data_IF_120882229123
#
_entry.id   IF_120882229123
#
_cell.length_a   1.000
_cell.length_b   1.000
_cell.length_c   1.000
_cell.angle_alpha   90.00
_cell.angle_beta   90.00
_cell.angle_gamma   90.00
#
_symmetry.space_group_name_H-M   'P 1'
#
loop_
_entity.id
_entity.type
_entity.pdbx_description
1 polymer ?
#
# COMPACT_ATOMS: atom_id res chain seq x y z
N UNK A 1 -44.41 23.38 40.10
CA UNK A 1 -43.33 22.56 40.47
C UNK A 1 -43.05 22.13 39.06
N UNK A 2 -41.53 22.01 38.77
CA UNK A 2 -40.64 21.78 37.55
C UNK A 2 -41.02 20.98 36.85
N UNK A 3 -40.90 20.97 35.43
CA UNK A 3 -41.32 20.08 34.11
C UNK A 3 -39.69 20.44 33.76
N UNK A 4 -39.10 19.08 34.10
CA UNK A 4 -37.08 19.26 33.62
C UNK A 4 -37.49 18.98 32.51
N UNK A 5 -36.44 20.40 31.41
CA UNK A 5 -36.38 20.13 30.17
C UNK A 5 -35.40 19.27 29.55
N UNK A 6 -36.10 18.53 28.86
CA UNK A 6 -34.82 17.23 28.77
C UNK A 6 -34.01 17.90 27.60
N UNK A 7 -32.50 18.78 27.82
CA UNK A 7 -31.50 19.03 26.72
C UNK A 7 -31.15 18.15 26.49
N UNK A 8 -31.26 18.02 25.00
CA UNK A 8 -30.74 16.56 24.47
C UNK A 8 -29.34 17.12 24.19
N UNK A 9 -27.80 17.11 24.84
CA UNK A 9 -26.77 17.35 24.61
C UNK A 9 -26.66 17.05 23.08
N UNK A 10 -26.15 17.36 21.84
CA UNK A 10 -25.68 17.24 21.24
C UNK A 10 -24.61 16.48 21.42
N UNK A 11 -24.37 15.19 21.22
CA UNK A 11 -23.08 14.36 21.41
C UNK A 11 -22.22 15.10 20.80
N UNK A 12 -20.49 15.32 21.48
CA UNK A 12 -19.73 15.56 21.47
C UNK A 12 -18.57 14.89 20.33
N UNK A 13 -18.59 15.53 19.25
CA UNK A 13 -18.08 15.18 18.34
C UNK A 13 -16.92 14.08 18.69
N UNK A 14 -16.42 12.56 19.04
CA UNK A 14 -14.69 11.81 18.75
C UNK A 14 -14.09 12.70 17.80
N UNK A 15 -13.11 13.46 18.31
CA UNK A 15 -12.22 13.84 17.83
C UNK A 15 -10.46 13.20 18.06
N UNK A 16 -10.20 12.70 16.62
CA UNK A 16 -9.10 12.53 17.01
C UNK A 16 -7.31 13.01 16.80
N UNK A 17 -7.02 12.95 17.77
CA UNK A 17 -5.54 13.24 18.05
C UNK A 17 -4.69 12.51 16.53
N UNK A 18 -3.78 12.66 16.46
CA UNK A 18 -2.12 12.80 15.87
C UNK A 18 -1.82 10.88 16.65
N UNK A 19 -1.37 11.22 18.10
CA UNK A 19 -1.14 10.33 18.72
C UNK A 19 -2.00 9.18 18.75
N UNK A 20 -3.30 9.54 19.38
CA UNK A 20 -4.13 8.10 18.99
C UNK A 20 -4.53 7.89 17.48
N UNK A 21 -4.39 8.10 16.64
CA UNK A 21 -4.70 7.33 15.03
C UNK A 21 -2.90 6.60 15.17
N UNK A 22 -1.72 7.20 15.74
CA UNK A 22 -0.53 6.21 15.70
C UNK A 22 -1.37 5.48 16.27
N UNK A 23 -1.74 5.27 17.64
CA UNK A 23 -1.56 4.04 18.37
C UNK A 23 -2.91 3.13 18.05
N UNK A 24 -3.79 3.51 16.91
CA UNK A 24 -5.11 2.76 16.40
C UNK A 24 -4.35 2.17 15.26
N UNK A 25 -3.21 2.69 14.55
CA UNK A 25 -2.71 1.83 13.27
C UNK A 25 -1.40 1.06 14.09
N UNK A 26 -0.88 1.38 15.25
CA UNK A 26 0.30 -0.04 16.06
C UNK A 26 -0.80 -1.12 16.21
N UNK A 27 -1.67 -1.27 16.89
CA UNK A 27 -2.44 -1.81 17.53
C UNK A 27 -3.25 -2.84 16.49
N UNK A 28 -3.39 -2.33 15.29
CA UNK A 28 -4.21 -2.55 14.23
C UNK A 28 -2.93 -3.92 12.96
N UNK A 29 -1.93 -3.02 13.19
CA UNK A 29 -0.27 -3.72 12.75
C UNK A 29 -0.66 -4.97 13.45
N UNK A 30 -0.39 -5.04 15.01
CA UNK A 30 -0.15 -6.32 15.40
C UNK A 30 -1.25 -7.40 15.46
N UNK A 31 -2.45 -6.74 15.23
CA UNK A 31 -4.07 -7.64 15.07
C UNK A 31 -4.15 -8.46 13.59
N UNK A 32 -3.20 -7.82 12.81
CA UNK A 32 -3.33 -8.25 11.22
C UNK A 32 -1.79 -9.31 11.51
N UNK A 33 -1.07 -9.05 12.02
CA UNK A 33 0.30 -10.14 12.48
C UNK A 33 0.02 -11.26 12.73
N UNK A 34 -1.20 -11.41 13.75
CA UNK A 34 -1.81 -12.33 14.08
C UNK A 34 -2.32 -13.08 13.98
N UNK A 35 -3.25 -12.35 12.27
CA UNK A 35 -4.07 -12.95 11.71
C UNK A 35 -6.14 -12.64 12.07
N UNK A 36 -5.98 -11.92 12.73
CA UNK A 36 -7.18 -11.26 13.19
C UNK A 36 -7.83 -10.45 11.94
N UNK A 37 -7.33 -10.29 11.05
CA UNK A 37 -7.86 -9.65 9.79
C UNK A 37 -7.41 -10.84 8.60
N UNK A 38 -9.01 -10.89 7.78
CA UNK A 38 -9.43 -11.36 7.09
C UNK A 38 -8.51 -10.86 5.77
N UNK A 39 -9.29 -11.18 4.53
CA UNK A 39 -8.66 -10.54 3.17
C UNK A 39 -8.77 -9.21 3.05
N UNK A 40 -9.92 -8.67 3.39
CA UNK A 40 -9.78 -7.16 3.81
C UNK A 40 -10.83 -6.79 4.93
N UNK A 41 -10.63 -7.44 6.16
CA UNK A 41 -11.62 -6.96 7.29
C UNK A 41 -11.37 -7.16 8.38
N UNK A 42 -10.81 -6.28 9.27
CA UNK A 42 -10.40 -6.74 10.74
C UNK A 42 -11.87 -7.30 11.42
N UNK A 43 -11.22 -8.43 12.43
CA UNK A 43 -12.46 -8.47 13.84
C UNK A 43 -13.30 -7.55 14.31
N UNK A 44 -14.07 -7.75 14.86
CA UNK A 44 -14.71 -7.05 15.92
C UNK A 44 -13.77 -6.47 17.37
N UNK A 45 -13.42 -8.11 17.58
CA UNK A 45 -12.52 -7.64 18.71
C UNK A 45 -11.32 -6.89 18.95
N UNK A 46 -10.93 -6.95 17.88
CA UNK A 46 -9.71 -5.98 16.48
C UNK A 46 -9.99 -4.35 17.50
N UNK A 47 -11.62 -4.46 16.95
CA UNK A 47 -11.79 -2.89 17.36
C UNK A 47 -12.34 -2.62 18.53
N UNK A 48 -12.47 -3.92 19.54
CA UNK A 48 -12.85 -3.17 20.90
C UNK A 48 -11.57 -3.28 21.41
N UNK A 49 -10.59 -3.94 21.04
CA UNK A 49 -9.41 -4.03 22.00
C UNK A 49 -8.73 -2.70 21.52
N UNK A 50 -8.78 -1.89 20.18
CA UNK A 50 -7.98 -0.53 19.73
C UNK A 50 -8.96 0.46 20.70
N UNK A 51 -10.18 0.19 20.98
CA UNK A 51 -11.11 1.17 21.57
C UNK A 51 -10.62 1.08 22.99
N UNK A 52 -11.05 0.55 23.79
CA UNK A 52 -10.17 -0.12 24.90
C UNK A 52 -8.65 0.40 25.29
N UNK A 53 -7.82 0.33 24.53
CA UNK A 53 -6.65 0.59 24.95
C UNK A 53 -6.53 2.44 24.80
N UNK A 54 -7.05 2.91 23.69
CA UNK A 54 -7.15 4.46 23.15
C UNK A 54 -8.16 5.15 24.49
N UNK A 55 -9.05 4.48 24.74
CA UNK A 55 -9.89 4.75 26.18
C UNK A 55 -8.92 5.21 27.30
N UNK A 56 -8.15 4.01 28.07
CA UNK A 56 -7.23 3.78 28.64
C UNK A 56 -6.12 4.94 28.78
N UNK A 57 -4.93 4.97 27.66
CA UNK A 57 -4.25 5.78 27.51
C UNK A 57 -4.79 7.12 27.13
N UNK A 58 -5.82 7.78 26.51
CA UNK A 58 -5.69 9.04 26.48
C UNK A 58 -6.67 9.84 27.36
N UNK A 59 -7.68 8.86 27.91
CA UNK A 59 -8.55 9.09 29.15
C UNK A 59 -9.99 9.78 28.64
N UNK A 60 -10.42 8.86 27.17
CA UNK A 60 -11.65 9.62 26.17
C UNK A 60 -12.23 8.32 26.32
N UNK A 61 -13.57 9.03 25.61
CA UNK A 61 -14.99 7.82 25.86
C UNK A 61 -14.59 7.04 24.07
N UNK A 62 -14.07 6.62 24.03
CA UNK A 62 -13.73 5.87 22.88
C UNK A 62 -14.18 4.46 22.57
N UNK A 63 -15.01 4.23 21.01
CA UNK A 63 -15.88 3.27 20.85
C UNK A 63 -15.61 2.60 20.15
N UNK A 64 -15.85 0.77 19.55
CA UNK A 64 -15.39 0.76 18.31
C UNK A 64 -16.10 1.23 16.56
N UNK A 65 -17.19 1.63 17.18
CA UNK A 65 -17.83 2.46 16.08
C UNK A 65 -16.89 3.55 15.47
N UNK A 66 -15.87 4.67 16.69
CA UNK A 66 -15.19 5.33 16.27
C UNK A 66 -14.19 4.60 15.71
N UNK A 67 -13.44 3.57 15.63
CA UNK A 67 -12.32 3.11 15.15
C UNK A 67 -12.62 2.88 14.18
N UNK A 68 -13.80 2.20 13.54
CA UNK A 68 -14.11 1.56 12.41
C UNK A 68 -14.34 2.70 11.23
N UNK A 69 -15.16 4.06 12.34
CA UNK A 69 -14.82 5.24 11.26
C UNK A 69 -13.51 6.07 10.74
N UNK A 70 -12.39 5.83 11.85
CA UNK A 70 -11.27 6.20 11.45
C UNK A 70 -10.67 5.87 10.75
N UNK A 71 -10.93 4.13 10.92
CA UNK A 71 -9.93 3.38 9.81
C UNK A 71 -10.48 3.94 8.26
N UNK A 72 -11.87 4.08 8.03
CA UNK A 72 -12.01 4.67 7.06
C UNK A 72 -11.81 5.81 6.24
N UNK A 73 -11.06 6.71 7.23
CA UNK A 73 -10.23 7.51 7.00
C UNK A 73 -9.06 7.53 6.61
N UNK A 74 -8.56 6.65 7.52
CA UNK A 74 -7.09 6.19 6.79
C UNK A 74 -7.14 5.27 5.48
N UNK A 75 -8.17 4.81 4.79
CA UNK A 75 -8.51 4.01 4.16
C UNK A 75 -8.49 5.40 2.63
N UNK A 76 -9.23 6.52 2.96
CA UNK A 76 -9.21 7.03 1.84
C UNK A 76 -7.83 8.27 1.90
N UNK A 77 -6.99 8.37 2.87
CA UNK A 77 -6.01 9.26 2.93
C UNK A 77 -4.58 7.91 1.71
N UNK A 78 -5.01 6.74 2.08
CA UNK A 78 -4.25 5.47 1.77
C UNK A 78 -4.22 5.38 0.40
N UNK A 79 -5.64 5.32 -0.48
CA UNK A 79 -5.93 5.88 -1.37
C UNK A 79 -5.48 6.76 -2.03
N UNK A 80 -5.63 8.08 -1.66
CA UNK A 80 -4.99 9.50 -2.20
C UNK A 80 -3.40 9.24 -2.56
N UNK A 81 -2.61 8.91 -1.56
CA UNK A 81 -1.23 8.61 -1.23
C UNK A 81 -0.91 7.62 -2.11
N UNK A 82 -1.34 6.95 -2.39
CA UNK A 82 -1.35 5.18 -3.54
C UNK A 82 -1.47 6.15 -5.23
N UNK A 83 -2.47 6.72 -5.55
CA UNK A 83 -2.84 7.25 -6.46
C UNK A 83 -1.81 8.32 -6.87
N UNK A 84 -1.12 9.58 -5.88
CA UNK A 84 -0.43 10.17 -5.83
C UNK A 84 1.53 9.61 -6.46
N UNK A 85 1.54 8.50 -5.87
CA UNK A 85 2.50 8.37 -5.70
C UNK A 85 3.29 7.19 -6.68
N UNK A 86 1.70 6.48 -7.70
CA UNK A 86 1.77 6.22 -8.92
C UNK A 86 1.31 7.01 -10.40
N UNK A 87 1.38 8.27 -10.00
CA UNK A 87 1.09 9.46 -10.91
C UNK A 87 2.25 9.82 -11.72
N UNK A 88 1.71 9.90 -12.92
CA UNK A 88 2.87 10.37 -14.37
C UNK A 88 3.60 11.56 -13.68
N UNK A 89 4.74 11.75 -13.44
CA UNK A 89 5.09 13.08 -13.33
C UNK A 89 5.75 12.97 -11.39
N UNK A 90 5.13 11.70 -10.96
CA UNK A 90 5.92 11.84 -10.12
C UNK A 90 6.80 10.90 -9.44
N UNK A 91 7.54 11.73 -8.19
CA UNK A 91 8.58 10.60 -8.20
C UNK A 91 8.23 10.06 -6.25
N UNK A 92 8.85 9.20 -5.75
CA UNK A 92 8.90 8.64 -4.52
C UNK A 92 10.70 8.39 -4.08
N UNK A 93 10.15 9.35 -2.80
CA UNK A 93 11.82 9.45 -1.58
C UNK A 93 11.82 7.84 -0.59
N UNK A 94 12.09 7.10 -0.75
CA UNK A 94 12.18 6.05 0.19
C UNK A 94 12.52 6.10 1.60
N UNK A 95 13.48 6.87 1.35
CA UNK A 95 14.35 7.46 2.72
C UNK A 95 13.08 7.91 3.72
N UNK A 96 12.23 9.32 3.28
CA UNK A 96 11.67 9.72 4.29
C UNK A 96 10.08 9.73 4.08
N UNK A 97 9.40 8.34 3.32
CA UNK A 97 8.76 7.86 2.42
C UNK A 97 7.67 8.73 2.24
N UNK A 98 8.20 9.96 1.20
CA UNK A 98 7.51 10.88 1.00
C UNK A 98 7.89 10.97 -0.15
N UNK A 99 6.26 11.42 -1.11
CA UNK A 99 6.07 11.38 -2.64
C UNK A 99 6.43 12.99 -3.43
N UNK A 100 7.05 12.79 -4.09
CA UNK A 100 8.55 14.25 -4.52
C UNK A 100 7.51 14.67 -5.49
N UNK A 101 7.16 15.95 -6.25
CA UNK A 101 7.04 16.53 -7.26
C UNK A 101 7.66 17.86 -7.36
N UNK A 102 8.03 18.62 -8.37
CA UNK A 102 8.57 19.67 -8.97
C UNK A 102 7.53 20.46 -8.52
N UNK A 103 8.01 21.72 -8.54
CA UNK A 103 7.40 23.19 -7.87
C UNK A 103 5.80 23.31 -9.02
N UNK A 104 6.20 23.44 -10.40
CA UNK A 104 5.14 23.64 -11.30
C UNK A 104 4.30 22.49 -10.93
N UNK A 105 4.62 21.23 -10.76
CA UNK A 105 3.46 20.23 -11.04
C UNK A 105 2.90 20.26 -9.55
N UNK A 106 3.40 20.50 -8.40
CA UNK A 106 2.89 20.37 -7.68
C UNK A 106 1.82 21.84 -7.05
N UNK A 107 2.23 22.98 -7.77
CA UNK A 107 0.91 24.05 -8.05
C UNK A 107 -0.26 23.58 -8.23
N UNK A 108 0.23 23.07 -9.52
CA UNK A 108 -0.91 22.63 -11.19
C UNK A 108 -1.84 21.82 -9.64
N UNK A 109 -0.68 20.94 -8.54
CA UNK A 109 -1.84 19.38 -8.34
C UNK A 109 -2.89 19.80 -7.22
N UNK A 110 -2.23 20.89 -6.70
CA UNK A 110 -2.59 21.58 -4.80
C UNK A 110 -3.75 22.46 -5.56
N UNK A 111 -3.62 23.20 -6.76
CA UNK A 111 -4.84 24.11 -7.54
C UNK A 111 -6.02 23.33 -7.48
N UNK A 112 -5.78 21.87 -8.12
CA UNK A 112 -7.08 20.70 -8.71
C UNK A 112 -7.38 20.00 -7.33
N UNK A 113 -6.79 19.89 -6.43
CA UNK A 113 -6.68 18.81 -5.10
C UNK A 113 -6.39 19.38 -3.67
N UNK A 114 -7.17 20.66 -3.57
CA UNK A 114 -6.21 20.93 -2.07
C UNK A 114 -5.92 20.35 -0.99
N UNK A 115 -6.87 19.05 -0.86
CA UNK A 115 -6.90 17.83 0.02
C UNK A 115 -5.38 17.24 -0.26
N UNK A 116 -4.64 17.24 -1.24
CA UNK A 116 -3.71 16.79 -1.59
C UNK A 116 -2.28 16.90 -1.14
N UNK A 117 -1.93 18.59 -0.42
CA UNK A 117 -0.87 19.50 -0.36
C UNK A 117 0.01 18.68 0.87
N UNK A 118 -1.14 17.96 2.17
CA UNK A 118 -0.67 17.77 3.25
C UNK A 118 0.25 16.07 2.99
N UNK A 119 0.50 15.90 1.80
CA UNK A 119 0.84 14.47 1.51
C UNK A 119 2.51 14.34 -0.12
N UNK A 120 1.81 15.39 -0.62
CA UNK A 120 3.57 15.92 -1.15
C UNK A 120 4.24 16.84 -1.01
N UNK A 121 5.78 16.24 -0.91
CA UNK A 121 6.40 17.30 -0.71
C UNK A 121 7.06 17.00 1.02
N UNK A 122 6.25 16.30 1.51
CA UNK A 122 6.02 16.53 3.17
C UNK A 122 6.52 14.88 3.34
N UNK A 123 6.94 14.49 4.66
CA UNK A 123 7.24 13.25 4.99
C UNK A 123 5.45 12.73 5.65
N UNK A 124 5.19 11.31 5.23
CA UNK A 124 4.30 10.50 5.30
C UNK A 124 4.86 9.50 6.88
N UNK A 125 3.98 10.24 7.64
CA UNK A 125 4.25 9.38 8.86
C UNK A 125 3.33 8.15 8.96
N UNK A 126 3.69 7.02 9.43
CA UNK A 126 3.43 6.08 9.40
C UNK A 126 2.71 5.12 8.74
N UNK A 127 3.57 5.83 7.41
CA UNK A 127 3.44 5.03 5.97
C UNK A 127 3.43 3.39 5.68
N UNK A 128 4.33 3.11 6.60
CA UNK A 128 4.87 1.40 6.44
C UNK A 128 3.37 0.92 7.43
N UNK A 129 3.26 1.19 8.67
CA UNK A 129 1.63 1.00 8.76
C UNK A 129 0.37 0.36 8.43
N UNK A 130 0.50 1.90 7.54
CA UNK A 130 -0.76 1.99 7.04
C UNK A 130 -0.32 1.22 5.92
N UNK A 131 0.42 0.67 5.20
CA UNK A 131 0.80 -0.04 4.13
C UNK A 131 0.38 -1.21 4.68
N UNK A 132 0.66 -1.75 5.89
CA UNK A 132 0.24 -3.86 6.27
C UNK A 132 -1.42 -3.34 6.83
N UNK A 133 -1.82 -2.00 6.91
CA UNK A 133 -3.45 -2.38 7.96
C UNK A 133 -4.19 -2.49 6.95
N UNK A 134 -3.89 -1.20 5.33
CA UNK A 134 -4.88 -1.05 4.54
C UNK A 134 -3.98 -1.68 3.08
N UNK A 135 -3.15 -1.44 3.01
CA UNK A 135 -2.06 -2.11 1.78
C UNK A 135 -3.09 -3.01 0.74
N UNK A 136 -2.80 -3.81 1.39
CA UNK A 136 -3.74 -5.32 0.52
C UNK A 136 -5.37 -4.81 0.70
N UNK A 137 -6.04 -4.11 0.83
CA UNK A 137 -7.50 -4.03 0.39
C UNK A 137 -8.01 -3.05 -0.28
N UNK A 138 -7.26 -2.79 -1.24
CA UNK A 138 -7.49 -1.56 -2.57
C UNK A 138 -6.88 -2.48 -3.48
N UNK A 139 -7.76 -2.57 -4.30
CA UNK A 139 -7.85 -3.20 -5.88
C UNK A 139 -6.47 -1.95 -6.98
N UNK A 140 -5.72 -1.65 -6.66
CA UNK A 140 -4.67 -1.24 -7.60
C UNK A 140 -4.59 -0.79 -9.32
N UNK A 141 -6.11 -0.96 -9.42
CA UNK A 141 -6.58 -0.55 -10.51
C UNK A 141 -6.97 0.92 -10.91
N UNK A 142 -6.58 1.39 -12.39
CA UNK A 142 -6.94 2.29 -12.63
C UNK A 142 -8.73 2.83 -12.89
N UNK A 143 -9.28 1.82 -12.67
CA UNK A 143 -10.67 1.32 -12.48
C UNK A 143 -11.67 1.72 -11.34
N UNK A 144 -10.67 1.89 -10.21
CA UNK A 144 -11.20 1.93 -8.88
C UNK A 144 -12.38 3.08 -8.74
N UNK A 145 -13.58 3.15 -9.11
CA UNK A 145 -14.15 4.62 -8.72
C UNK A 145 -14.17 4.84 -7.53
N UNK A 146 -13.53 6.19 -6.53
CA UNK A 146 -13.49 6.32 -5.63
C UNK A 146 -14.50 7.34 -5.28
N UNK A 147 -14.78 6.75 -3.64
CA UNK A 147 -16.63 7.16 -3.25
C UNK A 147 -16.42 9.23 -2.91
N UNK A 148 -15.55 9.36 -4.07
CA UNK A 148 -15.21 10.78 -3.75
C UNK A 148 -16.32 11.66 -4.79
N UNK A 149 -16.75 10.70 -6.04
CA UNK A 149 -17.41 11.31 -7.17
C UNK A 149 -19.03 11.50 -6.80
N UNK A 150 -19.64 10.54 -5.68
CA UNK A 150 -20.83 11.55 -5.06
C UNK A 150 -20.88 12.33 -3.96
N UNK A 151 -20.43 13.45 -4.76
CA UNK A 151 -21.45 14.69 -4.23
C UNK A 151 -22.81 14.82 -3.86
N UNK A 152 -23.24 15.15 -2.55
CA UNK A 152 -24.71 15.30 -2.08
C UNK A 152 -24.82 17.02 -1.99
N UNK A 153 -26.40 17.08 -3.08
CA UNK A 153 -27.03 18.40 -2.72
C UNK A 153 -27.98 17.77 -3.49
N UNK A 154 -29.10 17.84 -2.96
CA UNK A 154 -30.52 17.52 -3.22
C UNK A 154 -31.58 18.33 -4.27
N UNK A 155 -32.29 17.21 -4.95
CA UNK A 155 -33.54 17.17 -5.37
C UNK A 155 -34.14 18.38 -6.68
N UNK A 156 -34.42 17.54 -7.41
CA UNK A 156 -36.19 17.56 -8.38
C UNK A 156 -35.59 18.38 -9.24
N UNK A 157 -35.89 17.53 -10.71
CA UNK A 157 -37.29 17.46 -11.49
C UNK A 157 -37.10 16.14 -13.03
N UNK A 158 -38.08 15.55 -12.73
CA UNK A 158 -37.71 14.74 -13.74
C UNK A 158 -38.34 15.39 -14.98
N UNK A 159 -37.57 15.29 -16.14
CA UNK A 159 -38.57 15.81 -17.36
C UNK A 159 -37.82 14.57 -18.25
N UNK A 160 -38.99 13.78 -18.53
CA UNK A 160 -38.88 12.52 -19.78
C UNK A 160 -39.07 13.47 -21.33
N UNK A 161 -38.63 13.12 -22.33
CA UNK A 161 -38.59 13.53 -23.93
C UNK A 161 -37.88 12.16 -24.62
N UNK A 162 -39.12 11.04 -24.70
CA UNK A 162 -39.13 10.47 -25.51
C UNK A 162 -37.99 10.61 -27.25
N UNK A 163 -38.02 9.73 -27.58
CA UNK A 163 -37.87 8.50 -28.56
C UNK A 163 -36.65 8.40 -29.79
N UNK A 164 -36.47 7.44 -30.59
CA UNK A 164 -37.72 6.54 -30.93
C UNK A 164 -36.57 5.02 -31.82
N UNK A 165 -37.39 4.01 -31.32
CA UNK A 165 -36.78 2.73 -32.19
C UNK A 165 -35.68 2.18 -32.74
N UNK A 166 -36.07 0.59 -33.07
CA UNK A 166 -36.89 0.01 -32.56
C UNK A 166 -36.52 -1.67 -32.88
N UNK A 167 -36.93 -2.67 -32.68
CA UNK A 167 -36.72 -3.94 -33.67
C UNK A 167 -36.00 -5.27 -32.20
N UNK A 168 -36.89 -5.11 -31.32
CA UNK A 168 -38.25 -6.26 -31.27
C UNK A 168 -37.19 -8.08 -32.11
N UNK A 169 -38.00 -9.07 -31.10
CA UNK A 169 -38.94 -9.73 -31.21
C UNK A 169 -38.51 -10.40 -29.68
N UNK A 170 -39.61 -10.51 -28.99
CA UNK A 170 -40.43 -11.35 -27.99
C UNK A 170 -39.80 -12.38 -26.72
N UNK A 171 -40.37 -12.02 -25.82
CA UNK A 171 -40.37 -13.35 -25.10
C UNK A 171 -41.61 -13.68 -24.67
N UNK A 172 -42.15 -15.13 -24.69
CA UNK A 172 -43.48 -15.76 -24.36
C UNK A 172 -43.24 -16.74 -23.57
N UNK A 173 -43.56 -16.75 -22.45
CA UNK A 173 -43.94 -17.69 -21.73
C UNK A 173 -45.23 -18.18 -21.65
N UNK A 174 -45.48 -19.64 -21.50
CA UNK A 174 -46.57 -20.63 -21.01
C UNK A 174 -46.66 -21.86 -21.21
N UNK A 175 -46.29 -22.67 -20.32
CA UNK A 175 -46.40 -24.42 -20.53
C UNK A 175 -47.37 -24.70 -20.54
N UNK A 176 -48.23 -25.94 -21.26
CA UNK A 176 -48.63 -27.34 -20.38
C UNK A 176 -48.26 -28.79 -21.19
N UNK A 177 -48.04 -29.81 -20.66
CA UNK A 177 -48.04 -31.06 -21.00
C UNK A 177 -48.58 -31.57 -22.18
N UNK A 178 -47.89 -32.16 -22.73
CA UNK A 178 -48.37 -33.67 -23.03
C UNK A 178 -47.04 -34.89 -23.86
N UNK A 179 -47.11 -35.91 -23.71
CA UNK A 179 -46.40 -37.08 -24.42
C UNK A 179 -45.98 -37.16 -25.66
N UNK A 180 -44.82 -37.31 -25.78
CA UNK A 180 -44.29 -38.92 -26.62
C UNK A 180 -43.12 -38.63 -27.15
N UNK A 181 -42.50 -39.85 -26.83
CA UNK A 181 -41.08 -40.15 -27.81
C UNK A 181 -40.07 -39.77 -28.98
N UNK A 182 -39.04 -39.63 -28.57
CA UNK A 182 -38.10 -40.74 -29.15
C UNK A 182 -36.66 -40.86 -28.49
N UNK A 183 -36.58 -42.20 -28.35
CA UNK A 183 -35.15 -42.43 -28.07
C UNK A 183 -33.81 -42.48 -28.81
N UNK A 184 -32.98 -41.70 -29.40
CA UNK A 184 -31.51 -41.97 -29.50
C UNK A 184 -30.58 -41.44 -28.74
N UNK A 185 -29.79 -42.94 -28.45
CA UNK A 185 -28.62 -42.54 -27.52
C UNK A 185 -27.22 -42.28 -28.59
N UNK A 186 -26.87 -40.91 -28.04
CA UNK A 186 -25.47 -40.06 -28.87
C UNK A 186 -24.25 -41.02 -27.85
N UNK A 187 -23.56 -41.56 -28.38
CA UNK A 187 -22.29 -42.25 -28.15
C UNK A 187 -21.09 -41.02 -27.94
N UNK A 188 -20.61 -40.70 -26.53
CA UNK A 188 -19.58 -40.27 -26.39
C UNK A 188 -18.36 -40.84 -27.06
N UNK A 189 -17.60 -40.52 -28.10
CA UNK A 189 -16.39 -41.59 -28.44
C UNK A 189 -15.39 -40.51 -27.85
N UNK A 190 -14.35 -40.96 -26.95
CA UNK A 190 -13.32 -40.76 -26.41
C UNK A 190 -12.07 -40.53 -27.58
N UNK A 191 -11.62 -38.93 -27.37
CA UNK A 191 -10.64 -38.74 -28.39
C UNK A 191 -8.97 -39.55 -27.16
N UNK A 192 -8.82 -39.88 -27.91
CA UNK A 192 -6.95 -39.98 -27.56
C UNK A 192 -6.31 -39.10 -28.16
N UNK A 193 -5.83 -38.17 -27.05
CA UNK A 193 -4.81 -37.19 -27.35
C UNK A 193 -3.28 -37.98 -27.38
N UNK A 194 -2.84 -37.38 -28.62
CA UNK A 194 -1.20 -37.68 -29.14
C UNK A 194 -0.90 -36.77 -28.47
N UNK A 195 0.63 -36.83 -27.65
CA UNK A 195 1.41 -35.75 -26.58
C UNK A 195 2.13 -35.47 -28.23
N UNK A 196 2.00 -34.34 -27.79
CA UNK A 196 3.12 -33.19 -28.95
C UNK A 196 3.95 -32.82 -28.28
N UNK A 197 5.36 -33.33 -28.75
CA UNK A 197 6.43 -33.17 -27.33
C UNK A 197 6.91 -31.89 -27.43
N UNK A 198 6.43 -30.93 -28.59
CA UNK A 198 6.65 -29.01 -28.60
C UNK A 198 6.20 -28.45 -26.92
N UNK A 199 5.23 -28.97 -26.44
CA UNK A 199 4.52 -28.96 -24.85
C UNK A 199 5.34 -28.48 -24.08
N UNK A 200 6.21 -29.88 -24.07
CA UNK A 200 7.16 -30.26 -22.95
C UNK A 200 8.90 -29.09 -22.70
N UNK A 201 8.80 -29.14 -24.19
CA UNK A 201 10.34 -28.59 -24.59
C UNK A 201 10.06 -26.73 -24.22
N UNK A 202 8.69 -26.82 -24.55
CA UNK A 202 8.28 -24.79 -24.08
C UNK A 202 8.29 -24.62 -22.81
N UNK A 203 8.07 -25.94 -22.00
CA UNK A 203 7.97 -25.79 -20.43
C UNK A 203 9.31 -25.91 -20.21
N UNK A 204 10.22 -26.79 -20.68
CA UNK A 204 11.72 -26.31 -20.05
C UNK A 204 12.25 -25.80 -20.10
N UNK A 205 11.89 -24.55 -21.08
CA UNK A 205 12.82 -23.54 -21.60
C UNK A 205 12.26 -22.49 -20.64
N UNK A 206 11.03 -22.39 -20.24
CA UNK A 206 9.94 -21.44 -20.01
C UNK A 206 10.90 -21.29 -18.16
N UNK A 207 10.99 -22.82 -16.95
CA UNK A 207 11.17 -23.22 -16.16
C UNK A 207 12.75 -22.75 -16.01
N UNK A 208 13.83 -22.63 -17.20
CA UNK A 208 14.95 -22.69 -17.57
C UNK A 208 14.90 -20.90 -16.80
N UNK A 209 13.90 -19.97 -17.66
CA UNK A 209 14.05 -18.42 -17.34
C UNK A 209 13.64 -18.30 -16.03
N UNK A 210 12.90 -19.21 -15.10
CA UNK A 210 12.07 -19.03 -13.89
C UNK A 210 14.21 -19.23 -12.64
N UNK A 211 14.24 -20.40 -13.59
CA UNK A 211 15.38 -20.64 -12.59
C UNK A 211 16.26 -19.44 -12.60
N UNK A 212 16.75 -18.89 -14.25
CA UNK A 212 17.68 -18.12 -14.18
C UNK A 212 17.54 -16.46 -13.53
N UNK A 213 16.25 -16.23 -13.51
CA UNK A 213 15.52 -15.26 -12.59
C UNK A 213 16.01 -15.13 -11.10
N UNK A 214 15.38 -16.68 -10.46
CA UNK A 214 16.14 -16.66 -9.44
C UNK A 214 17.12 -16.82 -8.78
N UNK A 215 18.33 -16.81 -9.88
CA UNK A 215 19.86 -17.41 -9.40
C UNK A 215 19.83 -15.74 -9.51
N UNK A 216 19.53 -14.77 -10.46
CA UNK A 216 20.10 -12.98 -10.80
C UNK A 216 19.33 -12.68 -9.73
N UNK A 217 18.30 -13.02 -8.58
CA UNK A 217 18.08 -11.93 -7.61
C UNK A 217 18.99 -12.58 -6.62
N UNK A 218 19.35 -13.76 -6.50
CA UNK A 218 20.26 -14.46 -5.05
C UNK A 218 21.81 -13.87 -5.89
N UNK A 219 22.07 -13.79 -6.58
CA UNK A 219 23.69 -13.13 -6.96
C UNK A 219 23.41 -11.34 -6.81
N UNK A 220 22.60 -10.58 -6.86
CA UNK A 220 22.41 -9.29 -6.42
C UNK A 220 22.07 -8.85 -4.70
N UNK A 221 22.05 -9.86 -4.03
CA UNK A 221 22.21 -9.51 -2.75
C UNK A 221 23.64 -9.43 -2.03
N UNK A 222 23.66 -8.08 -1.08
CA UNK A 222 24.82 -7.56 -0.74
C UNK A 222 25.31 -8.88 0.25
N UNK A 223 26.50 -9.01 0.22
CA UNK A 223 27.12 -9.80 1.35
C UNK A 223 27.70 -8.62 2.62
N UNK A 224 26.58 -8.57 3.30
CA UNK A 224 27.49 -7.87 4.67
C UNK A 224 28.38 -8.07 5.06
N UNK A 225 28.74 -9.65 5.32
CA UNK A 225 30.13 -9.52 6.02
C UNK A 225 31.53 -9.70 4.68
N UNK A 226 31.47 -9.61 3.75
CA UNK A 226 32.22 -9.04 2.54
C UNK A 226 32.36 -7.88 2.30
N UNK A 227 31.43 -6.96 2.68
CA UNK A 227 31.46 -5.55 3.43
C UNK A 227 31.89 -5.17 4.50
N UNK A 228 31.80 -5.94 5.41
CA UNK A 228 32.52 -5.38 6.81
C UNK A 228 33.95 -5.51 6.28
N UNK A 229 34.35 -6.83 5.75
CA UNK A 229 35.82 -7.05 5.95
C UNK A 229 36.86 -6.00 4.73
N UNK A 230 36.15 -5.57 4.31
CA UNK A 230 36.56 -4.42 2.95
C UNK A 230 36.62 -2.68 3.05
N UNK A 231 35.22 -2.41 4.26
CA UNK A 231 35.58 -1.29 4.83
C UNK A 231 36.81 -1.60 5.95
N UNK A 232 36.84 -2.52 6.72
CA UNK A 232 37.83 -2.61 7.84
C UNK A 232 39.28 -2.79 6.87
N UNK A 233 39.64 -2.75 5.60
CA UNK A 233 40.80 -2.55 5.08
C UNK A 233 40.95 -1.31 5.16
N UNK A 234 40.21 -0.30 4.87
CA UNK A 234 40.85 1.17 4.59
C UNK A 234 41.49 1.62 5.87
N UNK A 235 42.74 1.49 5.49
CA UNK A 235 44.11 2.26 6.28
C UNK A 235 43.87 3.58 6.30
N UNK A 236 44.11 4.21 7.56
CA UNK A 236 44.13 6.11 7.27
C UNK A 236 43.08 6.07 8.08
N UNK A 237 42.16 5.52 8.72
CA UNK A 237 40.89 6.16 9.70
C UNK A 237 40.87 5.35 10.93
N UNK A 238 40.46 6.14 12.03
CA UNK A 238 39.29 5.21 13.06
C UNK A 238 38.92 4.09 13.07
N UNK A 239 38.76 3.05 13.80
CA UNK A 239 37.80 1.65 13.60
C UNK A 239 36.61 2.48 13.98
N UNK A 240 36.65 3.44 14.76
CA UNK A 240 34.85 3.72 14.94
C UNK A 240 34.45 4.53 13.90
N UNK A 241 35.46 5.19 12.89
CA UNK A 241 35.09 6.38 11.68
C UNK A 241 34.47 4.88 10.72
N UNK A 242 35.51 4.17 10.56
CA UNK A 242 35.00 3.19 9.51
C UNK A 242 33.97 2.15 10.19
N UNK A 243 33.62 1.83 11.33
CA UNK A 243 32.35 1.17 11.70
C UNK A 243 30.90 2.22 11.27
N UNK A 244 31.06 3.52 11.65
CA UNK A 244 30.23 4.19 11.33
C UNK A 244 29.61 4.60 9.49
N UNK A 245 30.93 4.45 9.03
CA UNK A 245 30.78 4.13 7.45
C UNK A 245 30.27 2.95 7.37
N UNK A 246 30.53 1.80 8.02
CA UNK A 246 29.69 0.31 7.49
C UNK A 246 28.45 0.65 7.69
N UNK A 247 28.19 0.87 8.49
CA UNK A 247 26.29 1.18 9.27
C UNK A 247 26.03 1.93 8.43
N UNK A 248 26.34 2.97 7.71
CA UNK A 248 26.11 3.93 6.78
C UNK A 248 25.76 3.04 5.50
N UNK A 249 26.53 2.46 4.96
CA UNK A 249 26.63 1.68 3.82
C UNK A 249 25.55 0.80 3.81
N UNK A 250 25.56 -0.33 5.35
CA UNK A 250 24.26 -1.08 5.28
C UNK A 250 23.10 -0.32 4.97
N UNK A 251 23.05 0.57 5.64
CA UNK A 251 21.74 1.66 5.50
C UNK A 251 21.46 1.75 3.67
N UNK A 252 21.96 1.54 3.37
CA UNK A 252 21.98 1.96 1.72
C UNK A 252 22.45 1.00 1.21
N UNK A 253 21.68 0.04 0.45
CA UNK A 253 22.22 -1.17 -0.57
C UNK A 253 22.54 -0.94 -1.72
N UNK A 254 22.56 0.23 -2.36
CA UNK A 254 22.74 0.96 -3.39
C UNK A 254 24.34 0.98 -3.11
N UNK A 255 24.25 1.96 -2.37
CA UNK A 255 25.67 2.82 -1.59
C UNK A 255 26.73 2.15 -1.55
N UNK A 256 25.96 0.39 -0.55
CA UNK A 256 27.04 -0.38 -0.29
C UNK A 256 27.93 -1.37 -2.13
N UNK A 257 27.03 -1.64 -2.70
CA UNK A 257 27.21 -2.16 -3.73
C UNK A 257 28.13 -1.09 -4.87
N UNK A 258 27.64 -0.09 -4.82
CA UNK A 258 28.66 1.18 -5.54
C UNK A 258 29.99 0.99 -5.08
N UNK A 259 30.11 0.63 -3.39
CA UNK A 259 31.21 0.59 -2.58
C UNK A 259 32.18 -0.56 -3.07
N UNK A 260 31.31 -1.55 -3.14
CA UNK A 260 31.99 -2.96 -3.24
C UNK A 260 32.88 -3.02 -4.72
N UNK A 261 31.82 -2.31 -5.50
CA UNK A 261 32.42 -2.17 -7.49
C UNK A 261 33.74 -1.31 -7.12
N UNK A 262 34.19 -0.35 -6.50
CA UNK A 262 34.89 0.93 -6.75
C UNK A 262 36.08 -0.16 -6.18
N UNK A 263 37.74 -0.19 -6.75
CA UNK A 263 38.86 -0.48 -6.00
C UNK A 263 39.05 0.23 -4.82
N UNK A 264 40.49 -0.38 -4.30
CA UNK A 264 40.85 0.05 -3.15
C UNK A 264 40.89 2.17 -2.98
N UNK A 265 41.52 2.47 -3.81
CA UNK A 265 41.74 3.72 -3.50
C UNK A 265 40.54 4.65 -3.87
N UNK A 266 39.82 4.36 -4.63
CA UNK A 266 38.39 5.07 -4.88
C UNK A 266 37.66 4.72 -3.51
N UNK A 267 37.87 3.67 -2.88
CA UNK A 267 37.08 3.40 -1.42
C UNK A 267 37.60 4.29 -0.04
N UNK A 268 38.72 4.09 -0.22
CA UNK A 268 39.55 5.27 0.48
C UNK A 268 38.81 6.65 0.38
N UNK A 269 39.20 7.24 -0.50
CA UNK A 269 38.42 8.63 -0.71
C UNK A 269 36.79 9.49 -0.91
N UNK A 270 35.99 7.54 -0.74
CA UNK A 270 34.40 7.51 -0.62
C UNK A 270 34.91 7.57 0.75
N UNK A 271 35.60 6.75 1.89
CA UNK A 271 35.31 7.04 3.25
C UNK A 271 35.99 7.94 3.84
N UNK A 272 37.11 8.89 3.28
CA UNK A 272 37.19 10.17 3.42
C UNK A 272 36.52 11.04 3.79
N UNK A 273 35.62 11.27 2.43
CA UNK A 273 34.34 11.97 2.17
C UNK A 273 33.30 11.81 3.31
N UNK A 274 33.13 10.73 3.01
CA UNK A 274 32.28 10.14 4.41
C UNK A 274 32.48 10.61 5.72
N UNK A 275 33.79 10.50 6.21
CA UNK A 275 33.84 11.08 7.15
C UNK A 275 34.52 12.16 7.49
N UNK A 276 34.48 13.17 6.80
CA UNK A 276 34.56 14.73 6.53
C UNK A 276 33.25 15.27 6.57
N UNK A 277 32.15 14.70 6.23
CA UNK A 277 31.02 15.09 6.21
C UNK A 277 29.94 14.96 7.40
N UNK A 278 30.48 13.90 7.98
CA UNK A 278 29.61 13.12 8.83
C UNK A 278 30.71 12.92 10.50
N UNK A 279 31.43 12.57 10.21
CA UNK A 279 32.35 12.84 11.45
C UNK A 279 33.13 13.75 12.31
N UNK A 280 33.24 15.05 11.67
CA UNK A 280 33.87 16.39 11.69
C UNK A 280 33.22 17.02 13.13
N UNK A 281 32.89 16.60 14.03
CA UNK A 281 32.91 17.71 15.08
C UNK A 281 33.71 18.30 15.18
N UNK A 282 33.77 19.64 15.28
CA UNK A 282 35.03 20.42 15.96
C UNK A 282 34.20 20.52 17.18
N UNK A 283 35.07 20.04 17.98
CA UNK A 283 35.25 20.76 19.53
C UNK A 283 35.80 21.60 19.27
N UNK A 284 35.88 22.58 19.07
CA UNK A 284 36.36 23.95 20.08
C UNK A 284 35.31 24.48 20.33
#
# INVERSE_FOLDING_TARGET
>A
MNTAKNEKCKGKHFTWSKPMSHMLLEILVEEALKGNKSSSTFKAESFAKVATEISQKFNVQCEPKHVDNHLKTVKKEWGIITQNKNKSGFGWGDCLKMITVSKDVYDEEVKAHPNHDKYLNKKLDMYEAMTIVVGKDMATGNYAKSYADINLEENIEVQSISNENEGEYEETLKGKETSSSNTQKRQHKKRYRTYEDDSVEKLSKKIGDVAFAIQSLSKNQLDVNELYTEVMKVEGFEEIALGDAFDHLVQNEMLAKAFMAKNANLRKIWVHNFVNQHCYRPDC
#
